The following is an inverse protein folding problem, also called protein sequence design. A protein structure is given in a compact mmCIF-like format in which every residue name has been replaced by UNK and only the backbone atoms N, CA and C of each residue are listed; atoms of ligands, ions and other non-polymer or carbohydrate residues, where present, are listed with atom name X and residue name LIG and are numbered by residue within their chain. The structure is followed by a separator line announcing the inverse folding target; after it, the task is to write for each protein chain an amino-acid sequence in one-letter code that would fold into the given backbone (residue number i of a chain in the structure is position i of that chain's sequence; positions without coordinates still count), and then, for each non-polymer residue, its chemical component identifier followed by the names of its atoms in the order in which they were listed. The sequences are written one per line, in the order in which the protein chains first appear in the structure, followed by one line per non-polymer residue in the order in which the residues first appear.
data_IF_577521613260
#
_entry.id   IF_577521613260
#
_cell.length_a   1.000
_cell.length_b   1.000
_cell.length_c   1.000
_cell.angle_alpha   90.00
_cell.angle_beta   90.00
_cell.angle_gamma   90.00
#
_symmetry.space_group_name_H-M   'P 1'
#
loop_
_entity.id
_entity.type
_entity.pdbx_description
1 polymer ?
#
# COMPACT_ATOMS: atom_id res chain seq x y z
N UNK A 1 16.46 14.27 -16.60
CA UNK A 1 17.09 14.35 -14.98
C UNK A 1 16.37 13.75 -13.60
N UNK A 2 17.52 12.52 -13.29
CA UNK A 2 16.58 12.03 -12.15
C UNK A 2 16.08 12.68 -10.71
N UNK A 3 14.81 12.40 -10.78
CA UNK A 3 14.13 13.57 -9.61
C UNK A 3 14.50 12.80 -8.27
N UNK A 4 15.42 13.44 -7.43
CA UNK A 4 15.88 12.91 -6.13
C UNK A 4 14.83 12.99 -5.40
N UNK A 5 14.16 11.49 -4.25
CA UNK A 5 13.29 11.28 -2.76
C UNK A 5 13.86 12.76 -2.67
N UNK A 6 13.18 13.32 -1.53
CA UNK A 6 13.22 14.47 -0.38
C UNK A 6 12.39 13.75 0.69
N UNK A 7 11.83 12.27 0.68
CA UNK A 7 11.26 11.58 1.76
C UNK A 7 12.15 11.29 2.68
N UNK A 8 11.52 11.63 4.06
CA UNK A 8 12.13 10.35 4.86
C UNK A 8 12.34 9.33 5.02
N UNK A 9 13.67 8.71 5.26
CA UNK A 9 14.11 7.47 4.59
C UNK A 9 13.10 6.34 6.11
N UNK A 10 12.77 5.23 5.50
CA UNK A 10 12.45 3.87 6.23
C UNK A 10 13.51 3.48 6.98
N UNK A 11 13.39 3.51 8.19
CA UNK A 11 14.24 2.55 9.28
C UNK A 11 13.00 0.98 9.71
N UNK A 12 13.21 -0.04 9.27
CA UNK A 12 13.17 -1.46 9.19
C UNK A 12 13.83 -2.42 10.44
N UNK A 13 13.25 -3.16 10.76
CA UNK A 13 14.14 -3.89 11.45
C UNK A 13 14.42 -5.57 10.54
N UNK A 14 15.29 -6.24 10.68
CA UNK A 14 15.41 -7.17 10.14
C UNK A 14 14.42 -8.11 9.71
N UNK A 15 13.54 -8.19 11.14
CA UNK A 15 12.02 -9.09 10.98
C UNK A 15 11.15 -8.59 10.17
N UNK A 16 10.56 -6.90 9.98
CA UNK A 16 9.70 -6.33 9.38
C UNK A 16 10.36 -6.57 7.55
N UNK A 17 11.70 -6.40 7.20
CA UNK A 17 11.85 -6.42 6.21
C UNK A 17 11.68 -8.10 5.68
N UNK A 18 12.44 -9.30 6.42
CA UNK A 18 11.28 -10.71 6.17
C UNK A 18 10.08 -10.90 6.04
N UNK A 19 9.38 -10.56 7.06
CA UNK A 19 7.72 -10.54 6.80
C UNK A 19 7.14 -10.01 5.43
N UNK A 20 7.73 -8.32 5.04
CA UNK A 20 7.89 -7.81 3.56
C UNK A 20 8.40 -8.57 2.87
N UNK A 21 8.93 -8.83 2.65
CA UNK A 21 9.92 -10.04 1.63
C UNK A 21 8.82 -11.08 0.99
N UNK A 22 8.12 -12.02 2.14
CA UNK A 22 7.59 -13.36 1.89
C UNK A 22 6.10 -12.50 1.25
N UNK A 23 5.56 -11.43 2.21
CA UNK A 23 3.81 -10.93 1.48
C UNK A 23 4.54 -10.53 0.12
N UNK A 24 5.15 -10.25 -0.45
CA UNK A 24 5.94 -9.01 -1.50
C UNK A 24 6.31 -10.40 -2.52
N UNK A 25 5.89 -11.54 -2.46
CA UNK A 25 6.36 -12.80 -3.29
C UNK A 25 5.19 -13.37 -3.19
N UNK A 26 3.84 -13.40 -2.01
CA UNK A 26 3.11 -14.47 -1.79
C UNK A 26 2.12 -14.68 -2.79
N UNK A 27 1.43 -15.61 -3.31
CA UNK A 27 0.72 -15.69 -4.24
C UNK A 27 -1.15 -16.01 -3.77
N UNK A 28 -0.82 -16.39 -1.85
CA UNK A 28 -2.46 -16.17 -1.97
C UNK A 28 -2.69 -15.22 -1.13
N UNK A 29 -1.74 -14.15 -0.88
CA UNK A 29 -2.12 -12.59 -0.42
C UNK A 29 -3.07 -11.98 -1.37
N UNK A 30 -3.82 -11.24 -1.27
CA UNK A 30 -4.80 -9.91 -2.15
C UNK A 30 -3.66 -8.96 -2.56
N UNK A 31 -3.70 -8.84 -3.78
CA UNK A 31 -3.00 -8.20 -4.77
C UNK A 31 -2.39 -6.47 -4.31
N UNK A 32 -3.33 -5.95 -3.43
CA UNK A 32 -3.12 -5.10 -3.28
C UNK A 32 -2.10 -5.06 -1.79
N UNK A 33 -1.96 -6.41 -0.75
CA UNK A 33 -1.12 -6.27 -0.14
C UNK A 33 0.18 -6.66 -0.29
N UNK A 34 0.28 -7.50 -1.69
CA UNK A 34 1.52 -8.01 -2.13
C UNK A 34 2.04 -6.20 -2.53
N UNK A 35 1.64 -5.50 -3.65
CA UNK A 35 2.26 -4.52 -4.00
C UNK A 35 2.35 -3.21 -3.01
N UNK A 36 1.87 -3.26 -1.96
CA UNK A 36 1.87 -2.24 -0.35
C UNK A 36 3.43 -2.59 -0.37
N UNK A 37 3.58 -3.96 -0.19
CA UNK A 37 4.52 -4.64 0.78
C UNK A 37 6.30 -4.13 -0.33
N UNK A 38 5.95 -4.30 -1.29
CA UNK A 38 7.12 -4.11 -2.42
C UNK A 38 7.16 -2.99 -2.45
N UNK A 39 5.89 -1.87 -2.26
CA UNK A 39 6.67 -0.41 -2.29
C UNK A 39 6.96 -0.13 -1.15
N UNK A 40 7.10 -0.88 -0.06
CA UNK A 40 7.62 -0.62 1.19
C UNK A 40 9.10 -0.91 1.28
N UNK A 41 9.40 -2.54 0.60
CA UNK A 41 10.95 -2.69 0.51
C UNK A 41 11.41 -1.59 -0.60
N UNK A 42 10.64 -1.10 -1.85
CA UNK A 42 11.20 -0.30 -2.51
C UNK A 42 12.06 1.08 -1.92
N UNK A 43 10.98 1.16 -0.86
CA UNK A 43 10.99 2.55 -0.24
C UNK A 43 12.35 2.51 0.88
N UNK A 44 12.34 1.48 1.40
CA UNK A 44 13.33 0.67 2.23
C UNK A 44 14.83 1.03 1.17
N UNK A 45 14.69 0.54 0.12
CA UNK A 45 16.25 0.70 -0.40
C UNK A 45 16.11 1.95 -1.09
N UNK A 46 15.88 2.92 -0.82
CA UNK A 46 16.08 4.56 -1.40
C UNK A 46 15.74 4.38 -2.90
N UNK A 47 15.25 3.38 -3.62
CA UNK A 47 14.94 3.93 -5.00
C UNK A 47 13.52 5.00 -5.09
N UNK A 48 13.71 5.56 -6.05
CA UNK A 48 13.04 6.38 -6.71
C UNK A 48 11.41 6.16 -6.88
N UNK A 49 10.48 7.16 -6.86
CA UNK A 49 9.58 6.80 -6.96
C UNK A 49 9.11 6.20 -8.31
N UNK A 50 9.81 6.87 -9.55
CA UNK A 50 9.64 6.29 -10.89
C UNK A 50 9.85 4.58 -10.89
N UNK A 51 10.74 4.74 -10.54
CA UNK A 51 11.32 3.22 -10.46
C UNK A 51 10.16 2.18 -9.62
N UNK A 52 9.84 2.67 -8.20
CA UNK A 52 8.96 2.03 -8.04
C UNK A 52 7.50 1.69 -8.80
N UNK A 53 7.19 2.93 -9.43
CA UNK A 53 5.99 2.74 -10.26
C UNK A 53 6.39 1.68 -11.33
N UNK A 54 7.62 1.96 -12.16
CA UNK A 54 8.12 1.20 -13.10
C UNK A 54 7.83 -0.38 -12.50
N UNK A 55 8.32 -0.39 -11.36
CA UNK A 55 8.66 -2.13 -10.96
C UNK A 55 7.01 -2.75 -10.56
N UNK A 56 6.08 -1.85 -10.56
CA UNK A 56 4.79 -2.03 -9.93
C UNK A 56 3.50 -2.23 -11.36
N UNK A 57 4.37 -1.35 -12.73
CA UNK A 57 3.82 -1.57 -13.80
C UNK A 57 4.27 -2.56 -14.81
N UNK A 58 5.05 -3.27 -14.38
CA UNK A 58 6.33 -4.49 -14.68
C UNK A 58 5.42 -5.67 -15.94
N UNK A 59 4.14 -5.39 -15.56
CA UNK A 59 3.13 -6.39 -16.63
C UNK A 59 2.40 -5.68 -17.75
N UNK A 60 2.72 -3.98 -18.12
CA UNK A 60 2.23 -3.54 -18.88
C UNK A 60 3.09 -2.93 -19.74
N UNK A 61 3.60 -2.96 -20.51
CA UNK A 61 4.53 -2.51 -21.44
C UNK A 61 4.56 -0.27 -21.64
N UNK A 62 5.32 -0.13 -20.00
CA UNK A 62 5.36 1.23 -20.33
C UNK A 62 6.25 1.91 -20.82
N UNK A 63 6.26 2.97 -21.63
CA UNK A 63 7.69 3.53 -21.68
C UNK A 63 8.34 4.90 -21.13
N UNK A 64 9.30 4.73 -21.02
CA UNK A 64 9.86 5.82 -20.01
C UNK A 64 9.28 6.82 -19.78
N UNK A 65 8.75 7.48 -21.15
CA UNK A 65 8.02 8.94 -21.67
C UNK A 65 6.67 8.96 -20.89
N UNK A 66 6.01 7.67 -21.22
CA UNK A 66 4.78 7.87 -20.36
C UNK A 66 4.89 7.51 -18.77
N UNK A 67 5.72 7.00 -18.48
CA UNK A 67 6.23 6.99 -17.25
C UNK A 67 6.40 8.41 -16.35
N UNK A 68 7.10 8.53 -17.06
CA UNK A 68 8.22 10.57 -16.64
C UNK A 68 6.61 11.35 -16.55
N UNK A 69 5.54 11.21 -17.96
CA UNK A 69 4.27 12.22 -18.14
C UNK A 69 3.80 12.29 -16.40
N UNK A 70 3.54 13.84 -16.22
CA UNK A 70 3.58 14.22 -15.03
C UNK A 70 1.33 14.14 -14.62
N UNK A 71 2.20 13.01 -13.77
CA UNK A 71 0.84 12.68 -12.63
C UNK A 71 0.99 11.47 -13.47
N UNK A 72 1.79 10.90 -13.96
CA UNK A 72 1.18 9.13 -14.48
C UNK A 72 1.94 8.28 -12.95
N UNK A 73 3.10 8.94 -12.67
CA UNK A 73 4.06 7.93 -11.28
C UNK A 73 2.88 7.74 -10.30
N UNK A 74 2.13 8.80 -10.05
CA UNK A 74 1.51 9.34 -8.90
C UNK A 74 0.45 8.24 -9.18
N UNK A 75 -0.55 8.33 -10.10
CA UNK A 75 -2.01 7.82 -10.39
C UNK A 75 -1.47 6.15 -9.95
N UNK A 76 -0.05 5.34 -10.71
CA UNK A 76 0.28 4.29 -10.42
C UNK A 76 0.38 3.95 -9.09
N UNK A 77 0.76 4.83 -8.31
CA UNK A 77 1.35 4.60 -6.70
C UNK A 77 0.18 4.76 -6.20
N UNK A 78 -0.83 5.61 -6.54
CA UNK A 78 -2.38 5.90 -5.31
C UNK A 78 -2.99 4.43 -6.02
N UNK A 79 -3.00 3.71 -6.76
CA UNK A 79 -3.77 2.82 -7.10
C UNK A 79 -3.61 1.74 -6.38
N UNK A 80 -2.29 1.48 -5.11
CA UNK A 80 -2.30 1.03 -4.47
C UNK A 80 -2.52 1.56 -2.71
N UNK A 81 -2.94 2.79 -3.23
CA UNK A 81 -3.78 3.09 -1.76
C UNK A 81 -2.43 3.44 -0.94
N UNK A 82 -0.98 3.67 -1.47
CA UNK A 82 0.20 4.10 -1.00
C UNK A 82 0.64 5.40 -1.55
N UNK A 83 1.00 6.53 -0.63
CA UNK A 83 1.41 7.21 -0.62
C UNK A 83 3.51 7.35 0.03
N UNK A 84 4.34 7.08 -1.02
CA UNK A 84 5.18 7.03 -0.72
C UNK A 84 5.89 8.08 0.36
N UNK A 85 5.49 9.54 -0.08
CA UNK A 85 6.08 10.81 0.57
C UNK A 85 5.52 10.38 2.54
N UNK A 86 4.18 9.46 2.77
CA UNK A 86 3.93 9.53 3.76
C UNK A 86 4.15 8.35 4.37
N UNK A 87 5.16 7.29 4.22
CA UNK A 87 5.47 5.87 4.28
C UNK A 87 6.09 5.43 5.84
N UNK A 88 6.60 6.19 5.93
CA UNK A 88 7.08 6.15 7.61
C UNK A 88 5.81 6.19 8.79
N UNK A 89 4.74 7.23 8.29
CA UNK A 89 4.09 7.15 8.42
C UNK A 89 2.43 6.08 8.50
N UNK A 90 2.45 5.36 7.68
CA UNK A 90 1.92 4.16 7.89
C UNK A 90 2.54 3.07 8.82
N UNK A 91 3.74 3.00 9.34
CA UNK A 91 4.67 1.96 10.00
C UNK A 91 4.33 2.69 11.56
N UNK A 92 4.30 3.88 11.84
CA UNK A 92 4.15 4.71 13.10
C UNK A 92 2.66 4.05 13.64
N UNK A 93 3.06 3.67 14.64
CA UNK A 93 1.43 3.25 15.67
C UNK A 93 1.64 4.45 16.24
N UNK A 94 0.19 5.42 15.56
CA UNK A 94 -0.10 6.77 15.88
C UNK A 94 -1.09 6.78 16.86
N UNK A 95 -2.04 5.46 16.92
CA UNK A 95 -2.75 5.51 17.93
C UNK A 95 -2.65 4.01 18.31
N UNK A 96 -2.33 3.88 19.88
CA UNK A 96 -2.17 2.57 20.63
C UNK A 96 -3.48 2.24 20.77
N UNK A 97 -4.55 2.62 20.57
CA UNK A 97 -5.89 2.18 20.66
C UNK A 97 -6.65 1.72 19.02
N UNK A 98 -5.96 2.03 18.30
CA UNK A 98 -6.25 1.51 16.69
C UNK A 98 -7.43 0.28 16.54
N UNK A 99 -6.42 -0.80 16.93
CA UNK A 99 -7.04 -2.41 17.19
C UNK A 99 -8.59 -2.06 17.69
N UNK A 100 -8.53 -1.75 19.16
CA UNK A 100 -9.83 -1.75 19.51
C UNK A 100 -11.17 -0.61 19.29
N UNK A 101 -10.61 0.08 18.76
CA UNK A 101 -11.75 0.88 17.97
C UNK A 101 -12.00 0.69 16.45
N UNK A 102 -11.07 0.25 15.76
CA UNK A 102 -11.49 -0.61 14.53
C UNK A 102 -12.27 -1.92 14.90
N UNK A 103 -12.52 -2.52 15.67
CA UNK A 103 -13.40 -3.47 16.01
C UNK A 103 -14.42 -2.97 16.55
N UNK A 104 -14.91 -2.32 17.12
CA UNK A 104 -16.33 -1.63 17.68
C UNK A 104 -16.92 -1.34 16.46
N UNK A 105 -15.75 -0.59 15.34
CA UNK A 105 -16.64 0.19 14.07
C UNK A 105 -17.11 -0.89 12.90
N UNK A 106 -16.16 -2.11 13.20
CA UNK A 106 -16.76 -3.30 12.70
C UNK A 106 -17.60 -3.79 12.71
N UNK A 107 -18.01 -3.95 13.89
CA UNK A 107 -18.94 -4.93 14.54
C UNK A 107 -19.93 -4.20 14.16
N UNK A 108 -20.27 -2.62 14.41
CA UNK A 108 -21.33 -1.80 14.12
C UNK A 108 -21.83 -2.45 12.40
N UNK A 109 -20.73 -2.39 11.45
CA UNK A 109 -20.66 -2.38 10.15
C UNK A 109 -21.37 -3.95 10.07
N UNK A 110 -21.23 -5.02 10.95
CA UNK A 110 -21.56 -6.34 10.52
C UNK A 110 -23.38 -6.21 11.13
N UNK A 111 -23.00 -5.70 12.07
CA UNK A 111 -24.68 -5.57 12.73
C UNK A 111 -26.10 -4.64 11.44
N UNK A 112 -25.30 -3.61 11.12
CA UNK A 112 -26.50 -3.27 10.35
C UNK A 112 -26.42 -3.77 9.03
N UNK A 113 -25.21 -4.44 8.58
CA UNK A 113 -25.19 -5.66 7.06
C UNK A 113 -26.15 -6.89 7.72
N UNK A 114 -26.06 -7.00 8.82
CA UNK A 114 -27.72 -8.22 9.29
C UNK A 114 -28.73 -7.99 9.23
N UNK A 115 -28.62 -6.69 9.79
CA UNK A 115 -30.45 -6.10 9.93
C UNK A 115 -30.64 -5.90 8.73
N UNK A 116 -29.68 -5.19 7.65
CA UNK A 116 -30.45 -4.97 6.22
C UNK A 116 -30.81 -6.26 5.85
N UNK A 117 -29.86 -7.44 5.77
CA UNK A 117 -30.43 -8.93 5.45
C UNK A 117 -31.57 -9.03 5.77
N UNK A 118 -31.89 -9.49 7.14
CA UNK A 118 -33.42 -9.97 7.65
C UNK A 118 -34.55 -8.64 7.20
N UNK A 119 -33.95 -7.19 6.95
CA UNK A 119 -35.60 -6.81 6.34
C UNK A 119 -35.57 -6.68 4.77
N UNK A 120 -34.72 -6.56 4.35
CA UNK A 120 -34.76 -6.86 2.71
C UNK A 120 -34.31 -8.21 2.14
N UNK A 121 -34.15 -9.23 2.46
CA UNK A 121 -34.32 -10.22 2.17
C UNK A 121 -33.68 -10.17 1.05
N UNK A 122 -32.48 -10.52 0.70
CA UNK A 122 -32.31 -10.92 -0.72
C UNK A 122 -31.49 -11.96 -1.20
N UNK A 123 -33.10 -13.17 -1.50
CA UNK A 123 -32.71 -13.81 -2.26
C UNK A 123 -31.43 -14.67 -2.90
#
# INVERSE_FOLDING_TARGET
MPFKSKRKKLVLTSEEVEKLTEISCSRTQPVRSVERAKIMLASYEDKSDSQIARELSAKEEITDKELNARGTVSKILSASNIKPHKISSYIQQRDPDFEPKSAVVLHTYKQVKLLKKLRYGFC
#
